data_IF_415208874732
#
_entry.id   IF_415208874732
#
_cell.length_a   1.000
_cell.length_b   1.000
_cell.length_c   1.000
_cell.angle_alpha   90.00
_cell.angle_beta   90.00
_cell.angle_gamma   90.00
#
_symmetry.space_group_name_H-M   'P 1'
#
loop_
_entity.id
_entity.type
_entity.pdbx_description
1 polymer ?
#
# COMPACT_ATOMS: atom_id res chain seq x y z
N UNK A 1 -10.49 -24.29 -37.00
CA UNK A 1 -10.02 -25.01 -36.56
C UNK A 1 -9.19 -24.12 -35.69
N UNK A 2 -9.09 -23.98 -34.48
CA UNK A 2 -7.97 -23.65 -33.13
C UNK A 2 -7.12 -23.34 -33.85
N UNK A 3 -6.23 -22.34 -32.78
CA UNK A 3 -6.26 -21.46 -31.26
C UNK A 3 -5.99 -20.44 -31.35
N UNK A 4 -6.53 -20.18 -30.28
CA UNK A 4 -6.21 -18.55 -29.09
C UNK A 4 -4.80 -18.42 -28.34
N UNK A 5 -4.31 -17.66 -28.33
CA UNK A 5 -3.79 -17.02 -26.88
C UNK A 5 -4.15 -15.21 -27.09
N UNK A 6 -4.83 -14.58 -26.54
CA UNK A 6 -4.90 -13.63 -26.04
C UNK A 6 -3.64 -13.43 -24.58
N UNK A 7 -3.02 -13.33 -25.01
CA UNK A 7 -1.42 -12.91 -24.02
C UNK A 7 -2.37 -11.63 -23.34
N UNK A 8 -3.28 -11.11 -22.96
CA UNK A 8 -3.16 -10.07 -21.80
C UNK A 8 -3.20 -10.45 -20.56
N UNK A 9 -2.33 -9.99 -20.08
CA UNK A 9 -2.00 -9.84 -18.58
C UNK A 9 -2.39 -8.96 -18.35
N UNK A 10 -2.91 -8.28 -17.37
CA UNK A 10 -3.73 -7.86 -16.77
C UNK A 10 -3.41 -6.07 -17.78
N UNK A 11 -4.68 -5.68 -18.12
CA UNK A 11 -4.60 -4.47 -18.53
C UNK A 11 -4.51 -3.35 -17.47
N UNK A 12 -2.64 -3.21 -17.52
CA UNK A 12 -2.46 -2.41 -16.02
C UNK A 12 -3.58 -0.81 -16.55
N UNK A 13 -4.93 -0.87 -16.32
CA UNK A 13 -5.21 0.40 -15.64
C UNK A 13 -4.52 0.58 -14.47
N UNK A 14 -3.91 1.09 -14.03
CA UNK A 14 -3.04 1.71 -12.87
C UNK A 14 -3.20 1.18 -11.62
N UNK A 15 -3.21 -0.13 -11.32
CA UNK A 15 -3.25 -0.43 -10.65
C UNK A 15 -2.24 0.01 -9.31
N UNK A 16 -2.96 0.33 -8.31
CA UNK A 16 -1.76 0.63 -6.55
C UNK A 16 -2.07 -0.02 -6.02
N UNK A 17 -0.25 -0.65 -6.11
CA UNK A 17 0.87 -1.44 -5.61
C UNK A 17 1.33 -1.20 -4.18
N UNK A 18 1.06 -1.37 -3.26
CA UNK A 18 2.19 -1.46 -2.18
C UNK A 18 2.77 -2.48 -1.54
N UNK A 19 4.43 -2.11 -1.43
CA UNK A 19 5.19 -3.70 -1.23
C UNK A 19 5.30 -3.22 0.08
N UNK A 20 4.78 -4.32 1.13
CA UNK A 20 5.71 -4.41 2.40
C UNK A 20 6.74 -5.19 2.43
N UNK A 21 8.04 -4.91 2.94
CA UNK A 21 9.16 -5.09 3.35
C UNK A 21 9.30 -5.63 4.61
N UNK A 22 9.64 -7.26 4.67
CA UNK A 22 9.47 -8.16 6.27
C UNK A 22 10.38 -8.78 5.93
N UNK A 23 11.32 -8.85 7.15
CA UNK A 23 11.97 -9.92 7.22
C UNK A 23 11.63 -11.19 6.90
N UNK A 24 10.45 -11.80 6.31
CA UNK A 24 10.04 -13.20 5.78
C UNK A 24 9.94 -13.02 4.24
N UNK A 25 10.10 -12.25 3.66
CA UNK A 25 9.74 -11.84 2.39
C UNK A 25 9.32 -10.18 1.89
N UNK A 26 8.27 -10.47 1.25
CA UNK A 26 8.03 -8.96 0.40
C UNK A 26 6.42 -9.64 0.46
N UNK A 27 5.46 -9.24 0.62
CA UNK A 27 4.30 -9.04 0.31
C UNK A 27 3.48 -7.51 -0.46
N UNK A 28 3.40 -8.12 -2.12
CA UNK A 28 2.36 -7.28 -2.72
C UNK A 28 1.11 -7.32 -2.09
N UNK A 29 0.27 -6.03 -1.56
CA UNK A 29 -1.16 -5.53 -1.92
C UNK A 29 -1.41 -4.56 -2.95
N UNK A 30 -2.81 -4.97 -3.47
CA UNK A 30 -3.23 -3.91 -4.26
C UNK A 30 -4.26 -3.44 -3.88
N UNK A 31 -3.85 -1.94 -3.99
CA UNK A 31 -5.22 -1.20 -3.24
C UNK A 31 -6.32 -0.69 -4.11
N UNK A 32 -7.63 -0.28 -3.81
CA UNK A 32 -8.57 -0.12 -4.27
C UNK A 32 -9.33 1.13 -4.19
N UNK A 33 -8.50 2.67 -4.55
CA UNK A 33 -8.95 3.82 -4.20
C UNK A 33 -10.24 3.90 -4.72
N UNK A 34 -10.34 3.45 -6.02
CA UNK A 34 -11.99 4.18 -6.47
C UNK A 34 -13.17 3.03 -5.95
N UNK A 35 -13.34 1.68 -4.95
CA UNK A 35 -13.77 1.19 -3.33
C UNK A 35 -13.53 1.88 -2.20
N UNK A 36 -12.73 2.21 -1.93
CA UNK A 36 -12.49 2.64 -0.28
C UNK A 36 -11.35 3.95 -0.23
N UNK A 37 -11.78 4.86 -0.78
CA UNK A 37 -10.48 6.45 -1.06
C UNK A 37 -10.08 6.98 0.42
N UNK A 38 -11.01 7.21 0.71
CA UNK A 38 -10.76 7.59 2.44
C UNK A 38 -9.40 6.45 3.20
N UNK A 39 -10.06 4.76 2.76
CA UNK A 39 -8.72 4.03 3.84
C UNK A 39 -7.65 3.82 2.69
N UNK A 40 -7.62 3.91 1.49
CA UNK A 40 -6.20 4.00 0.56
C UNK A 40 -5.70 5.21 0.87
N UNK A 41 -5.99 6.56 0.79
CA UNK A 41 -5.36 7.57 1.14
C UNK A 41 -4.81 7.63 2.69
N UNK A 42 -5.61 7.26 3.40
CA UNK A 42 -4.89 6.98 4.95
C UNK A 42 -3.85 6.31 5.17
N UNK A 43 -3.80 5.12 4.53
CA UNK A 43 -2.66 4.06 4.70
C UNK A 43 -1.65 4.53 3.44
N UNK A 44 -1.57 4.83 2.01
CA UNK A 44 -0.48 5.37 1.45
C UNK A 44 0.27 6.75 2.05
N UNK A 45 -0.57 7.41 2.54
CA UNK A 45 0.00 8.78 3.59
C UNK A 45 0.73 8.78 4.72
N UNK A 46 0.11 7.51 5.27
CA UNK A 46 0.98 7.33 6.85
C UNK A 46 2.19 6.42 6.11
N UNK A 47 2.30 5.46 4.76
CA UNK A 47 3.03 4.88 4.84
C UNK A 47 4.26 5.74 4.17
N UNK A 48 3.93 6.93 3.56
CA UNK A 48 5.00 7.90 2.55
C UNK A 48 5.03 9.13 3.55
N UNK A 49 4.54 9.14 4.88
CA UNK A 49 4.71 9.73 5.52
C UNK A 49 4.24 11.48 5.32
N UNK A 50 3.19 11.83 4.66
CA UNK A 50 2.76 12.68 4.07
C UNK A 50 1.65 12.82 5.11
N UNK A 51 1.48 11.85 5.85
CA UNK A 51 -0.14 12.30 6.97
C UNK A 51 0.63 12.25 8.00
N UNK A 52 0.27 13.37 9.23
CA UNK A 52 0.63 13.62 10.41
C UNK A 52 -0.41 12.42 11.55
N UNK A 53 0.63 11.79 12.22
CA UNK A 53 -0.18 10.62 13.43
C UNK A 53 0.40 11.06 14.41
N UNK A 54 -0.02 10.78 15.45
CA UNK A 54 -0.30 10.58 16.88
C UNK A 54 1.22 9.41 17.59
N UNK A 55 2.37 9.91 17.78
CA UNK A 55 3.27 8.83 18.04
C UNK A 55 2.93 8.19 19.29
N UNK A 56 2.74 6.75 19.61
CA UNK A 56 2.33 6.17 20.86
C UNK A 56 3.19 6.40 21.86
N UNK A 57 4.40 6.58 21.64
CA UNK A 57 5.66 6.58 22.59
C UNK A 57 5.31 7.89 23.55
N UNK A 58 4.96 8.83 22.94
CA UNK A 58 5.14 10.19 23.93
C UNK A 58 4.04 10.97 23.36
N UNK A 59 2.99 10.80 22.64
CA UNK A 59 1.91 11.57 21.89
C UNK A 59 2.15 12.77 21.00
N UNK A 60 3.27 12.77 21.44
CA UNK A 60 4.07 14.31 20.07
C UNK A 60 3.43 13.49 18.65
N UNK A 61 2.77 14.33 18.00
CA UNK A 61 2.92 14.41 16.35
C UNK A 61 3.61 13.86 15.38
N UNK A 62 3.29 13.16 14.75
CA UNK A 62 4.99 13.18 13.65
C UNK A 62 4.40 12.83 12.01
N UNK A 63 5.28 12.83 11.49
CA UNK A 63 5.02 12.52 9.56
C UNK A 63 6.11 11.54 9.28
N UNK A 64 6.87 10.87 9.97
CA UNK A 64 7.57 10.12 10.13
C UNK A 64 6.76 8.51 9.34
N UNK A 65 7.37 7.84 8.20
CA UNK A 65 6.76 6.66 7.71
C UNK A 65 5.89 5.42 8.65
N UNK A 66 4.67 5.54 9.04
CA UNK A 66 4.02 5.34 10.72
C UNK A 66 4.14 3.39 9.97
N UNK A 67 4.39 2.99 9.05
CA UNK A 67 4.49 1.49 8.88
C UNK A 67 5.80 1.03 9.28
N UNK A 68 6.92 1.09 9.32
CA UNK A 68 8.36 0.94 9.35
C UNK A 68 8.77 0.74 11.15
N UNK A 69 9.01 -0.52 10.82
CA UNK A 69 9.55 -1.16 12.30
C UNK A 69 8.80 -1.84 13.00
N UNK A 70 7.20 -1.75 12.52
CA UNK A 70 6.34 -2.36 12.87
C UNK A 70 6.43 -3.90 13.67
N UNK A 71 5.99 -4.49 14.30
CA UNK A 71 6.20 -6.10 14.21
C UNK A 71 5.01 -6.33 14.00
N UNK A 72 4.81 -7.60 13.26
CA UNK A 72 3.29 -8.43 13.18
C UNK A 72 3.81 -9.73 13.63
#
# INVERSE_FOLDING_TARGET
MNGATPSRGPNVAEQLIATLKTNKGDIAIELFPNQAPKTVENFVGLAEGTKEWKNPRGGAPSTEPFYDGLGF
#
